data_IF_752018276636
#
_entry.id   IF_752018276636
#
_cell.length_a   1.000
_cell.length_b   1.000
_cell.length_c   1.000
_cell.angle_alpha   90.00
_cell.angle_beta   90.00
_cell.angle_gamma   90.00
#
_symmetry.space_group_name_H-M   'P 1'
#
loop_
_entity.id
_entity.type
_entity.pdbx_description
1 polymer ?
#
# COMPACT_ATOMS: atom_id res chain seq x y z
N UNK A 1 -7.01 -10.48 -15.49
CA UNK A 1 -5.59 -9.99 -14.82
C UNK A 1 -4.46 -11.25 -16.02
N UNK A 2 -3.04 -10.87 -16.56
CA UNK A 2 -2.51 -11.95 -16.96
C UNK A 2 -1.52 -12.21 -16.44
N UNK A 3 -1.37 -13.34 -16.47
CA UNK A 3 0.10 -14.50 -15.63
C UNK A 3 1.09 -13.73 -14.99
N UNK A 4 1.13 -12.74 -15.71
CA UNK A 4 2.79 -11.77 -15.92
C UNK A 4 2.56 -10.59 -14.35
N UNK A 5 0.84 -10.29 -14.54
CA UNK A 5 0.29 -9.40 -13.82
C UNK A 5 0.43 -10.32 -12.09
N UNK A 6 -0.25 -11.42 -12.26
CA UNK A 6 -0.33 -12.12 -11.11
C UNK A 6 1.22 -12.25 -10.37
N UNK A 7 2.11 -12.72 -11.01
CA UNK A 7 3.47 -12.55 -11.01
C UNK A 7 4.37 -11.55 -10.21
N UNK A 8 3.78 -10.68 -10.58
CA UNK A 8 4.47 -8.98 -10.25
C UNK A 8 3.41 -9.34 -9.23
N UNK A 9 2.19 -8.95 -8.66
CA UNK A 9 1.18 -8.48 -7.47
C UNK A 9 2.00 -9.69 -6.63
N UNK A 10 1.85 -10.87 -6.48
CA UNK A 10 2.61 -11.40 -5.39
C UNK A 10 3.52 -11.43 -5.09
N UNK A 11 4.57 -10.70 -6.31
CA UNK A 11 6.23 -10.39 -5.59
C UNK A 11 6.49 -9.17 -4.77
N UNK A 12 5.09 -8.53 -5.05
CA UNK A 12 4.61 -7.43 -4.35
C UNK A 12 4.67 -7.81 -3.08
N UNK A 13 3.54 -8.85 -3.00
CA UNK A 13 3.12 -9.17 -1.71
C UNK A 13 4.45 -10.57 -0.62
N UNK A 14 5.45 -10.41 -1.40
CA UNK A 14 6.57 -11.43 -0.66
C UNK A 14 7.25 -10.58 -0.12
N UNK A 15 6.74 -9.25 0.37
CA UNK A 15 7.35 -8.60 1.51
C UNK A 15 6.57 -8.64 2.44
N UNK A 16 7.44 -8.49 3.84
CA UNK A 16 6.21 -8.49 5.03
C UNK A 16 5.74 -7.44 5.50
N UNK A 17 6.86 -6.25 5.38
CA UNK A 17 5.87 -4.67 5.40
C UNK A 17 4.97 -4.74 4.80
N UNK A 18 5.10 -4.67 3.27
CA UNK A 18 4.20 -4.49 1.83
C UNK A 18 3.04 -5.20 2.10
N UNK A 19 3.15 -6.61 3.24
CA UNK A 19 2.00 -7.90 3.05
C UNK A 19 1.15 -7.25 4.30
N UNK A 20 1.71 -6.19 5.59
CA UNK A 20 0.97 -6.19 6.64
C UNK A 20 0.55 -4.48 6.21
N UNK A 21 1.02 -3.60 5.00
CA UNK A 21 0.51 -2.35 4.67
C UNK A 21 -0.97 -3.22 4.05
N UNK A 22 -0.82 -3.86 3.08
CA UNK A 22 -1.90 -4.44 2.16
C UNK A 22 -2.92 -4.92 3.15
N UNK A 23 -2.58 -5.97 4.13
CA UNK A 23 -3.56 -6.66 5.04
C UNK A 23 -4.02 -5.43 6.12
N UNK A 24 -3.69 -4.67 6.12
CA UNK A 24 -4.37 -3.46 7.57
C UNK A 24 -5.13 -2.71 6.48
N UNK A 25 -4.86 -2.44 5.17
CA UNK A 25 -5.10 -1.36 4.51
C UNK A 25 -6.86 -2.16 4.42
N UNK A 26 -7.06 -3.63 3.76
CA UNK A 26 -8.13 -4.27 3.50
C UNK A 26 -8.80 -3.80 4.66
N UNK A 27 -8.42 -3.87 5.58
CA UNK A 27 -9.26 -3.75 7.03
C UNK A 27 -9.79 -2.33 7.17
N UNK A 28 -9.47 -1.56 6.84
CA UNK A 28 -9.73 -0.44 6.76
C UNK A 28 -10.96 0.20 5.61
N UNK A 29 -11.45 -1.03 4.71
CA UNK A 29 -12.22 -0.76 3.99
C UNK A 29 -13.73 -0.42 4.49
N UNK A 30 -14.45 0.48 4.12
CA UNK A 30 -14.51 1.23 2.93
C UNK A 30 -14.08 2.69 3.35
N UNK A 31 -13.26 3.25 4.67
CA UNK A 31 -12.74 4.22 4.49
C UNK A 31 -11.08 4.09 4.01
N UNK A 32 -10.91 5.35 3.72
CA UNK A 32 -9.66 5.57 2.77
C UNK A 32 -8.60 6.24 3.85
N UNK A 33 -6.99 5.75 4.35
CA UNK A 33 -6.46 6.36 5.04
C UNK A 33 -5.20 7.03 4.69
N UNK A 34 -4.53 8.13 4.80
CA UNK A 34 -3.65 8.75 4.96
C UNK A 34 -2.17 8.06 5.18
N UNK A 35 -1.50 8.40 3.98
CA UNK A 35 0.00 7.16 4.14
C UNK A 35 0.18 7.71 5.84
N UNK A 36 0.46 8.78 6.20
CA UNK A 36 0.88 9.17 7.45
C UNK A 36 0.17 8.17 8.77
N UNK A 37 -0.88 7.82 8.30
CA UNK A 37 -1.26 7.00 9.62
C UNK A 37 -1.28 5.61 9.63
N UNK A 38 -1.40 5.17 8.07
CA UNK A 38 -0.77 3.68 7.94
C UNK A 38 0.88 3.66 8.40
N UNK A 39 1.42 4.46 8.36
CA UNK A 39 3.04 4.17 8.78
C UNK A 39 2.99 4.52 10.47
N UNK A 40 2.35 5.21 11.13
CA UNK A 40 2.06 5.29 12.44
C UNK A 40 1.67 4.19 12.86
N UNK A 41 0.61 3.13 12.56
CA UNK A 41 -0.18 2.28 12.39
C UNK A 41 0.82 1.22 12.73
N UNK A 42 1.73 0.94 11.77
CA UNK A 42 2.11 -0.11 11.54
C UNK A 42 3.85 0.00 11.85
N UNK A 43 4.01 0.88 12.48
CA UNK A 43 5.59 1.49 13.04
C UNK A 43 6.63 1.64 11.54
N UNK A 44 6.28 1.97 10.69
CA UNK A 44 7.07 1.94 9.38
C UNK A 44 7.48 3.55 9.01
N UNK A 45 8.53 3.81 9.01
CA UNK A 45 9.10 5.18 8.49
C UNK A 45 8.63 5.25 7.55
N UNK A 46 8.58 6.98 7.54
CA UNK A 46 8.03 7.26 6.00
C UNK A 46 8.77 6.94 4.80
N UNK A 47 10.18 7.48 4.63
CA UNK A 47 10.56 6.94 3.38
C UNK A 47 10.13 5.87 2.97
N UNK A 48 10.34 4.46 3.91
CA UNK A 48 10.30 3.19 3.86
C UNK A 48 8.71 2.68 3.21
N UNK A 49 7.56 3.62 4.01
CA UNK A 49 6.44 3.19 3.76
C UNK A 49 6.38 3.90 1.88
N UNK A 50 6.60 5.31 2.04
CA UNK A 50 6.37 5.28 0.25
C UNK A 50 6.71 4.62 -0.78
N UNK A 51 8.45 3.91 -0.39
CA UNK A 51 8.35 2.96 -1.28
C UNK A 51 7.72 1.66 -1.17
N UNK A 52 7.04 1.38 -0.08
CA UNK A 52 6.41 0.11 -0.02
C UNK A 52 4.84 0.44 -0.96
N UNK A 53 4.08 1.71 -0.85
CA UNK A 53 3.18 2.23 -1.40
C UNK A 53 3.20 2.12 -2.82
N UNK A 54 4.51 3.02 -3.23
CA UNK A 54 4.39 2.83 -4.50
C UNK A 54 4.98 1.74 -5.10
N UNK A 55 5.66 0.79 -4.64
CA UNK A 55 5.69 -0.99 -4.95
C UNK A 55 4.17 -1.58 -5.59
N UNK A 56 3.38 -0.70 -4.32
CA UNK A 56 1.64 -1.72 -4.17
C UNK A 56 1.12 -1.17 -5.30
N UNK A 57 1.48 0.11 -5.00
CA UNK A 57 0.34 0.66 -6.50
C UNK A 57 0.54 0.27 -8.30
N UNK A 58 2.42 0.07 -8.37
CA UNK A 58 2.79 -0.42 -9.22
C UNK A 58 1.95 -1.40 -9.91
N UNK A 59 2.19 -2.86 -9.04
CA UNK A 59 1.44 -3.47 -8.96
C UNK A 59 0.01 -3.71 -9.27
N UNK A 60 -0.82 -2.61 -8.79
CA UNK A 60 -2.11 -2.75 -9.20
C UNK A 60 -2.97 -3.25 -7.61
N UNK A 61 -2.29 -3.28 -6.84
CA UNK A 61 -3.08 -3.66 -5.82
C UNK A 61 -3.49 -2.41 -4.95
N UNK A 62 -3.00 -1.36 -5.07
CA UNK A 62 -3.23 0.10 -4.25
C UNK A 62 -3.88 1.04 -5.06
N UNK A 63 -4.78 1.82 -5.04
CA UNK A 63 -5.03 3.02 -6.15
C UNK A 63 -4.91 4.38 -4.63
N UNK A 64 -4.31 5.36 -4.63
CA UNK A 64 -4.75 6.54 -3.95
C UNK A 64 -5.44 7.67 -4.79
N UNK A 65 -6.24 8.35 -3.67
CA UNK A 65 -6.96 9.50 -4.03
C UNK A 65 -6.25 10.62 -3.40
N UNK A 66 -6.10 12.13 -4.11
CA UNK A 66 -5.62 13.14 -3.55
C UNK A 66 -6.48 13.96 -2.65
N UNK A 67 -5.86 14.13 -1.37
CA UNK A 67 -6.87 15.08 -0.99
C UNK A 67 -5.94 16.40 -0.09
N UNK A 68 -5.47 17.44 -0.81
CA UNK A 68 -5.05 18.58 -0.55
C UNK A 68 -3.21 17.87 -0.54
N UNK A 69 -2.72 17.88 0.34
CA UNK A 69 -0.90 17.43 0.38
C UNK A 69 -1.22 15.98 0.47
N UNK A 70 -1.85 15.11 0.65
CA UNK A 70 -1.91 14.08 1.34
C UNK A 70 -2.25 12.88 0.08
N UNK A 71 -2.16 12.08 0.34
CA UNK A 71 -2.47 10.41 -0.38
C UNK A 71 -3.17 9.60 0.40
N UNK A 72 -4.77 9.43 0.15
CA UNK A 72 -5.39 8.50 0.64
C UNK A 72 -5.16 7.18 0.23
N UNK A 73 -4.93 6.58 0.73
CA UNK A 73 -5.20 5.02 0.49
C UNK A 73 -6.19 3.97 0.52
#
# INVERSE_FOLDING_TARGET
MKITDATEALSALAQPSRLSVFRWLVRQYPARVAAGDIGQALDIAPATLSFHLATLERAGLLQHQREGRSRLY
#
